data_IF_099646532729
#
_entry.id   IF_099646532729
#
_cell.length_a   1.000
_cell.length_b   1.000
_cell.length_c   1.000
_cell.angle_alpha   90.00
_cell.angle_beta   90.00
_cell.angle_gamma   90.00
#
_symmetry.space_group_name_H-M   'P 1'
#
loop_
_entity.id
_entity.type
_entity.pdbx_description
1 polymer ?
#
# COMPACT_ATOMS: atom_id res chain seq x y z
N UNK A 1 -14.85 4.25 -13.02
CA UNK A 1 -13.54 2.92 -13.10
C UNK A 1 -12.97 3.38 -12.37
N UNK A 2 -12.47 2.22 -11.89
CA UNK A 2 -12.15 1.77 -10.37
C UNK A 2 -10.53 1.70 -10.83
N UNK A 3 -9.68 1.92 -9.73
CA UNK A 3 -8.06 2.30 -9.80
C UNK A 3 -7.74 1.79 -7.94
N UNK A 4 -6.59 0.99 -8.83
CA UNK A 4 -5.90 0.50 -7.57
C UNK A 4 -4.87 1.81 -6.86
N UNK A 5 -5.62 1.28 -5.43
CA UNK A 5 -4.65 1.85 -4.77
C UNK A 5 -4.07 1.85 -3.63
N UNK A 6 -2.64 2.16 -2.69
CA UNK A 6 -1.83 1.59 -1.79
C UNK A 6 -2.97 1.55 -0.26
N UNK A 7 -2.94 0.31 0.01
CA UNK A 7 -3.45 -0.24 1.31
C UNK A 7 -2.23 0.52 2.73
N UNK A 8 -3.24 1.60 2.95
CA UNK A 8 -2.72 1.90 4.59
C UNK A 8 -2.58 1.29 5.16
N UNK A 9 -3.17 0.11 5.77
CA UNK A 9 -3.11 -0.48 6.58
C UNK A 9 -2.13 -1.46 6.52
N UNK A 10 -2.01 -2.08 4.93
CA UNK A 10 -0.31 -2.77 4.93
C UNK A 10 0.59 -2.15 5.31
N UNK A 11 1.02 -0.39 4.93
CA UNK A 11 1.97 0.13 5.17
C UNK A 11 2.13 0.43 6.71
N UNK A 12 1.31 0.39 7.61
CA UNK A 12 1.54 0.82 8.63
C UNK A 12 1.85 -0.84 9.75
N UNK A 13 1.30 -1.66 8.96
CA UNK A 13 1.66 -2.83 9.20
C UNK A 13 3.37 -3.17 8.85
N UNK A 14 3.66 -3.00 7.56
CA UNK A 14 4.83 -2.77 7.43
C UNK A 14 6.26 -2.12 8.19
N UNK A 15 5.54 -0.96 8.45
CA UNK A 15 6.51 0.09 9.31
C UNK A 15 6.53 -0.65 10.87
N UNK A 16 5.16 -1.17 11.81
CA UNK A 16 5.11 -1.95 12.75
C UNK A 16 6.54 -3.22 13.09
N UNK A 17 6.36 -3.99 11.64
CA UNK A 17 6.90 -5.06 11.56
C UNK A 17 8.24 -4.76 11.55
N UNK A 18 8.94 -3.81 10.99
CA UNK A 18 10.39 -3.08 10.94
C UNK A 18 10.74 -1.70 12.11
N UNK A 19 9.67 -1.45 12.85
CA UNK A 19 10.01 -0.78 13.66
C UNK A 19 10.22 0.73 13.42
N UNK A 20 9.79 1.11 12.06
CA UNK A 20 9.82 2.47 11.45
C UNK A 20 8.45 3.19 11.88
N UNK A 21 9.21 4.30 12.64
CA UNK A 21 8.30 5.66 12.79
C UNK A 21 8.41 6.78 11.81
N UNK A 22 7.36 6.92 11.47
CA UNK A 22 6.55 8.08 10.83
C UNK A 22 7.07 7.95 9.16
N UNK A 23 7.20 8.68 8.20
CA UNK A 23 7.45 8.83 7.08
C UNK A 23 9.03 8.71 6.69
N UNK A 24 9.58 9.49 7.72
CA UNK A 24 11.22 9.73 7.48
C UNK A 24 11.97 8.55 7.66
N UNK A 25 11.28 7.23 8.84
CA UNK A 25 12.03 6.48 8.44
C UNK A 25 11.81 5.43 7.28
N UNK A 26 10.60 5.28 7.25
CA UNK A 26 10.52 4.56 6.17
C UNK A 26 11.23 5.20 4.42
N UNK A 27 11.19 6.44 4.66
CA UNK A 27 12.47 7.21 3.34
C UNK A 27 14.35 6.43 3.57
N UNK A 28 14.49 6.21 4.65
CA UNK A 28 15.74 6.05 5.04
C UNK A 28 15.66 4.60 4.75
N UNK A 29 14.74 3.75 5.49
CA UNK A 29 14.59 2.33 4.99
C UNK A 29 14.52 1.48 4.12
N UNK A 30 13.55 2.62 3.14
CA UNK A 30 13.63 2.31 1.23
C UNK A 30 14.60 2.64 0.65
N UNK A 31 15.61 3.64 0.93
CA UNK A 31 16.63 4.27 0.25
C UNK A 31 15.87 5.68 -0.45
N UNK A 32 14.56 6.03 -0.73
CA UNK A 32 13.69 6.79 -0.83
C UNK A 32 13.14 8.16 -0.45
N UNK A 33 13.46 8.86 -1.21
CA UNK A 33 13.10 10.66 -0.47
C UNK A 33 11.74 10.57 0.26
N UNK A 34 11.92 11.53 1.35
CA UNK A 34 10.76 11.87 2.10
C UNK A 34 9.57 12.26 1.22
N UNK A 35 9.78 12.99 0.56
CA UNK A 35 8.77 13.61 -0.80
C UNK A 35 7.90 12.50 -1.57
N UNK A 36 8.33 11.20 -1.75
CA UNK A 36 7.81 10.34 -2.59
C UNK A 36 7.19 9.69 -1.62
N UNK A 37 7.52 9.46 -0.45
CA UNK A 37 6.27 8.91 0.57
C UNK A 37 5.60 9.59 1.54
N UNK A 38 5.58 11.11 0.77
CA UNK A 38 4.42 12.03 1.65
C UNK A 38 3.43 11.45 0.72
N UNK A 39 3.66 12.04 -0.43
CA UNK A 39 3.10 11.81 -1.94
C UNK A 39 1.99 10.35 -2.02
N UNK A 40 3.25 9.52 -1.90
CA UNK A 40 2.38 8.18 -1.91
C UNK A 40 1.65 8.03 -0.79
N UNK A 41 1.86 8.34 0.62
CA UNK A 41 0.79 8.16 1.24
C UNK A 41 -0.34 9.12 1.09
N UNK A 42 -0.11 10.28 0.82
CA UNK A 42 -1.26 10.96 0.57
C UNK A 42 -2.39 10.61 -0.69
N UNK A 43 -1.52 10.56 -1.77
CA UNK A 43 -2.43 10.31 -3.13
C UNK A 43 -2.66 9.08 -3.08
N UNK A 44 -2.05 7.98 -2.80
CA UNK A 44 -1.73 6.39 -2.56
C UNK A 44 -1.97 5.84 -3.26
N UNK A 45 -1.41 6.47 -4.72
CA UNK A 45 -1.12 6.32 -6.22
C UNK A 45 -0.10 5.13 -6.17
N UNK A 46 -0.46 3.64 -6.63
CA UNK A 46 0.57 3.16 -6.75
C UNK A 46 1.20 3.27 -7.70
N UNK A 47 3.09 3.41 -7.52
CA UNK A 47 4.18 3.32 -8.52
C UNK A 47 4.93 2.30 -8.53
N UNK A 48 5.39 1.93 -9.36
CA UNK A 48 6.56 0.81 -9.48
C UNK A 48 7.61 1.08 -8.42
N UNK A 49 8.34 1.83 -8.20
CA UNK A 49 9.05 2.48 -7.08
C UNK A 49 8.47 2.10 -5.67
N UNK A 50 7.66 2.56 -5.56
CA UNK A 50 6.76 2.44 -4.03
C UNK A 50 6.60 0.96 -3.94
N UNK A 51 5.87 0.40 -4.62
CA UNK A 51 5.68 -1.04 -4.67
C UNK A 51 7.17 -2.36 -4.49
N UNK A 52 7.55 -1.69 -5.33
CA UNK A 52 9.50 -2.36 -5.43
C UNK A 52 9.53 -1.84 -3.96
N UNK A 53 9.61 -0.65 -3.45
CA UNK A 53 10.73 -0.68 -2.06
C UNK A 53 9.36 -1.34 -0.95
N UNK A 54 8.21 -1.41 -1.10
CA UNK A 54 7.19 -2.08 -0.23
C UNK A 54 7.45 -3.51 0.19
N UNK A 55 7.66 -4.00 -1.18
CA UNK A 55 8.17 -5.17 -1.16
C UNK A 55 9.08 -5.99 -0.88
N UNK A 56 10.60 -4.77 -0.30
CA UNK A 56 11.73 -5.33 -0.27
C UNK A 56 11.70 -5.35 1.12
N UNK A 57 10.82 -4.12 1.88
CA UNK A 57 10.54 -4.22 3.11
C UNK A 57 9.73 -5.46 3.76
N UNK A 58 9.28 -5.83 3.09
CA UNK A 58 8.29 -7.03 3.26
C UNK A 58 6.52 -6.91 3.42
N UNK A 59 6.97 -6.43 2.47
CA UNK A 59 4.87 -6.07 2.39
C UNK A 59 4.44 -7.11 1.37
N UNK A 60 3.43 -7.78 1.57
CA UNK A 60 2.43 -8.70 1.43
C UNK A 60 1.85 -8.77 -0.37
N UNK A 61 2.27 -9.17 -1.16
CA UNK A 61 1.60 -9.23 -1.98
C UNK A 61 0.16 -8.86 -2.82
N UNK A 62 -0.51 -9.93 -1.90
CA UNK A 62 -2.46 -9.49 -1.97
C UNK A 62 -2.94 -8.77 -1.52
N UNK A 63 -1.67 -8.60 -0.36
CA UNK A 63 -2.58 -7.07 0.40
C UNK A 63 -1.81 -5.66 0.25
N UNK A 64 -0.89 -5.29 -0.66
CA UNK A 64 -0.20 -3.93 -0.52
C UNK A 64 -1.48 -2.86 -1.80
N UNK A 65 -2.23 -3.83 -2.28
CA UNK A 65 -3.07 -2.75 -3.40
C UNK A 65 -4.75 -3.17 -3.19
N UNK A 66 -5.84 -2.07 -2.64
CA UNK A 66 -7.00 -2.36 -2.35
C UNK A 66 -7.83 -1.56 -4.28
N UNK A 67 -8.87 -1.97 -4.31
CA UNK A 67 -9.62 -1.38 -4.92
C UNK A 67 -10.45 -0.02 -4.74
N UNK A 68 -10.59 1.10 -5.21
CA UNK A 68 -11.29 2.55 -4.88
C UNK A 68 -12.33 2.36 -5.33
N UNK A 69 -13.59 2.25 -4.85
CA UNK A 69 -14.91 1.90 -5.50
C UNK A 69 -15.73 0.71 -4.08
N UNK A 70 -17.10 1.20 -4.13
CA UNK A 70 -17.71 -0.04 -3.42
C UNK A 70 -17.60 -1.53 -3.87
N UNK A 71 -17.22 -2.27 -3.50
CA UNK A 71 -17.19 -3.95 -4.26
C UNK A 71 -18.68 -3.62 -4.25
N UNK A 72 -19.23 -3.75 -5.63
CA UNK A 72 -20.41 -4.03 -6.35
C UNK A 72 -20.69 -5.75 -5.16
N UNK A 73 -21.63 -5.24 -4.14
CA UNK A 73 -22.67 -6.43 -3.87
C UNK A 73 -22.96 -7.35 -5.12
N UNK A 74 -22.74 -8.36 -5.24
CA UNK A 74 -23.54 -8.53 -6.46
C UNK A 74 -22.46 -10.10 -6.70
N UNK A 75 -22.11 -10.71 -6.29
CA UNK A 75 -21.70 -12.34 -6.35
C UNK A 75 -22.08 -13.18 -4.73
N UNK A 76 -23.75 -13.19 -5.19
CA UNK A 76 -24.11 -13.87 -4.69
C UNK A 76 -24.56 -15.75 -5.48
N UNK A 77 -23.19 -16.10 -5.54
CA UNK A 77 -23.31 -17.19 -6.31
C UNK A 77 -24.24 -18.55 -5.35
N UNK A 78 -25.47 -18.57 -5.58
CA UNK A 78 -26.77 -19.39 -5.26
C UNK A 78 -26.49 -20.09 -6.63
N UNK A 79 -25.15 -21.24 -6.36
CA UNK A 79 -25.53 -22.56 -7.18
C UNK A 79 -26.69 -23.57 -6.39
N UNK A 80 -28.06 -23.69 -6.98
CA UNK A 80 -28.66 -25.06 -6.87
C UNK A 80 -29.01 -25.47 -7.95
#
# INVERSE_FOLDING_TARGET
>A
MRVFLLSLDEIERVKRAKGIQGITGLAEASGMNRKTWSTAMRDRRPTPQVLDALARLGARPDRVLIADGPLAAGLSTTAA
#
